data_IF_914183499120
#
_entry.id   IF_914183499120
#
_cell.length_a   1.000
_cell.length_b   1.000
_cell.length_c   1.000
_cell.angle_alpha   90.00
_cell.angle_beta   90.00
_cell.angle_gamma   90.00
#
_symmetry.space_group_name_H-M   'P 1'
#
loop_
_entity.id
_entity.type
_entity.pdbx_description
1 polymer ?
#
# COMPACT_ATOMS: atom_id res chain seq x y z
N UNK A 1 -11.63 -4.69 2.71
CA UNK A 1 -10.98 -5.70 3.42
C UNK A 1 -11.07 -5.84 5.34
N UNK A 2 -11.62 -6.95 5.52
CA UNK A 2 -11.95 -7.23 7.20
C UNK A 2 -10.82 -6.09 7.75
N UNK A 3 -10.94 -5.62 9.15
CA UNK A 3 -10.39 -5.18 9.77
C UNK A 3 -8.89 -6.42 10.32
N UNK A 4 -7.65 -5.91 10.82
CA UNK A 4 -7.10 -7.08 11.48
C UNK A 4 -7.55 -7.19 13.13
N UNK A 5 -7.62 -8.52 13.66
CA UNK A 5 -7.90 -8.68 15.48
C UNK A 5 -7.23 -7.48 16.02
N UNK A 6 -7.68 -6.87 16.80
CA UNK A 6 -6.70 -5.87 18.08
C UNK A 6 -5.48 -6.63 18.28
N UNK A 7 -4.03 -6.15 18.43
CA UNK A 7 -3.27 -6.31 19.06
C UNK A 7 -3.53 -7.11 20.96
N UNK A 8 -4.27 -6.48 21.31
CA UNK A 8 -4.58 -6.80 22.58
C UNK A 8 -4.46 -7.99 22.50
N UNK A 9 -5.78 -8.59 21.73
CA UNK A 9 -5.71 -10.10 21.22
C UNK A 9 -5.28 -11.03 21.30
N UNK A 10 -4.27 -10.83 20.05
CA UNK A 10 -2.98 -11.18 19.91
C UNK A 10 -2.12 -11.64 20.66
N UNK A 11 -1.73 -10.26 21.68
CA UNK A 11 -1.13 -10.71 23.09
C UNK A 11 -1.47 -11.15 23.83
N UNK A 12 -2.59 -11.82 24.31
CA UNK A 12 -3.08 -12.40 25.42
C UNK A 12 -3.49 -14.04 24.74
N UNK A 13 -3.59 -14.09 23.14
CA UNK A 13 -3.55 -15.47 22.54
C UNK A 13 -2.01 -15.95 23.17
N UNK A 14 -1.13 -15.28 22.73
CA UNK A 14 0.43 -15.39 22.97
C UNK A 14 1.11 -15.60 24.40
N UNK A 15 0.29 -14.83 25.42
CA UNK A 15 0.88 -15.30 26.89
C UNK A 15 0.01 -16.07 27.09
N UNK A 16 -1.34 -16.74 26.56
CA UNK A 16 -1.86 -18.21 26.82
C UNK A 16 -0.88 -19.45 26.20
N UNK A 17 -0.21 -18.87 25.07
CA UNK A 17 0.70 -20.11 24.69
C UNK A 17 1.87 -20.13 25.39
N UNK A 18 2.26 -19.17 25.95
CA UNK A 18 3.70 -19.42 26.42
C UNK A 18 3.70 -19.63 27.63
N UNK A 19 2.46 -19.87 28.45
CA UNK A 19 1.76 -20.23 29.85
C UNK A 19 1.26 -21.54 29.24
N UNK A 20 1.49 -22.32 28.37
CA UNK A 20 1.07 -23.71 28.15
C UNK A 20 -0.56 -23.79 28.35
N UNK A 21 -1.06 -23.16 28.65
CA UNK A 21 -2.62 -23.31 29.01
C UNK A 21 -3.35 -24.29 28.28
N UNK A 22 -2.69 -24.55 27.20
CA UNK A 22 -3.42 -25.94 25.95
C UNK A 22 -2.52 -25.65 24.75
N UNK A 23 -3.18 -26.22 24.25
CA UNK A 23 -3.13 -26.35 22.42
C UNK A 23 -3.49 -25.25 21.65
N UNK A 24 -3.20 -25.02 20.42
CA UNK A 24 -3.58 -24.53 19.57
C UNK A 24 -5.07 -24.31 19.47
N UNK A 25 -5.97 -25.35 19.35
CA UNK A 25 -7.32 -26.00 19.17
C UNK A 25 -7.85 -25.83 20.62
N UNK A 26 -7.59 -25.67 21.85
CA UNK A 26 -8.20 -24.92 22.65
C UNK A 26 -8.46 -23.65 22.75
N UNK A 27 -6.91 -22.69 22.62
CA UNK A 27 -6.72 -21.80 22.56
C UNK A 27 -7.74 -21.03 21.50
N UNK A 28 -7.68 -21.44 20.27
CA UNK A 28 -8.80 -20.85 19.51
C UNK A 28 -10.31 -20.59 20.16
N UNK A 29 -10.26 -21.96 20.79
CA UNK A 29 -11.81 -21.76 21.10
C UNK A 29 -12.04 -20.79 22.15
N UNK A 30 -11.30 -20.85 23.43
CA UNK A 30 -11.30 -20.02 24.74
C UNK A 30 -11.40 -18.84 24.03
N UNK A 31 -10.63 -17.98 22.95
CA UNK A 31 -10.57 -16.46 22.65
C UNK A 31 -11.76 -16.14 21.60
N UNK A 32 -12.68 -17.42 21.11
CA UNK A 32 -13.55 -17.60 19.87
C UNK A 32 -12.74 -16.72 19.26
N UNK A 33 -11.91 -17.58 18.53
CA UNK A 33 -10.82 -17.09 17.10
C UNK A 33 -11.15 -18.71 16.03
N UNK A 34 -10.62 -18.44 14.79
CA UNK A 34 -10.32 -19.88 14.51
C UNK A 34 -8.96 -20.41 14.60
N UNK A 35 -8.90 -21.49 14.83
CA UNK A 35 -7.65 -22.47 14.71
C UNK A 35 -6.37 -21.69 13.55
N UNK A 36 -7.57 -21.19 12.45
CA UNK A 36 -6.55 -20.75 11.27
C UNK A 36 -5.39 -19.41 11.75
N UNK A 37 -6.37 -18.48 12.57
CA UNK A 37 -5.72 -17.53 12.97
C UNK A 37 -4.83 -17.50 14.05
N UNK A 38 -5.09 -18.94 14.97
CA UNK A 38 -4.01 -18.59 15.95
C UNK A 38 -3.13 -19.61 15.58
N UNK A 39 -2.56 -20.44 14.68
CA UNK A 39 -1.43 -20.85 14.11
C UNK A 39 -1.02 -19.78 13.12
N UNK A 40 -1.49 -19.07 12.40
CA UNK A 40 -1.13 -18.02 11.66
C UNK A 40 0.09 -16.85 12.35
N UNK A 41 -0.92 -16.60 13.63
CA UNK A 41 -0.18 -15.75 14.82
C UNK A 41 1.27 -16.00 15.53
N UNK A 42 1.36 -18.01 15.61
CA UNK A 42 2.14 -18.47 16.06
C UNK A 42 3.42 -18.39 15.21
N UNK A 43 3.45 -18.94 13.79
CA UNK A 43 4.29 -18.60 12.50
C UNK A 43 4.63 -17.29 12.86
N UNK A 44 4.20 -16.53 12.30
CA UNK A 44 4.46 -15.34 12.34
C UNK A 44 5.16 -14.96 14.00
N UNK A 45 4.69 -15.27 15.20
CA UNK A 45 5.32 -14.41 16.02
C UNK A 45 6.93 -15.58 16.04
N UNK A 46 7.01 -17.01 15.60
CA UNK A 46 8.15 -17.71 15.59
C UNK A 46 9.19 -16.89 14.33
N UNK A 47 8.79 -15.78 13.26
CA UNK A 47 9.24 -15.62 12.50
C UNK A 47 9.72 -13.98 12.88
N UNK A 48 8.24 -13.30 13.17
CA UNK A 48 8.99 -11.81 13.67
C UNK A 48 9.17 -11.23 14.31
N UNK A 49 8.96 -12.48 15.67
CA UNK A 49 8.63 -12.08 16.87
C UNK A 49 8.44 -11.38 17.45
N UNK A 50 6.89 -10.34 16.75
CA UNK A 50 5.91 -10.13 17.09
C UNK A 50 4.65 -10.39 16.80
N UNK A 51 3.94 -9.39 17.53
CA UNK A 51 2.21 -9.68 16.94
C UNK A 51 1.38 -8.49 16.56
N UNK A 52 2.46 -7.60 16.05
CA UNK A 52 1.80 -6.65 15.54
C UNK A 52 1.33 -7.09 14.11
N UNK A 53 -0.22 -6.43 13.59
CA UNK A 53 -0.46 -6.82 11.92
C UNK A 53 0.59 -6.84 11.10
N UNK A 54 0.78 -7.55 10.09
CA UNK A 54 1.63 -6.98 9.11
C UNK A 54 0.48 -5.75 8.71
N UNK A 55 1.50 -4.79 8.16
CA UNK A 55 1.30 -3.42 7.49
C UNK A 55 0.39 -3.91 6.43
N UNK A 56 -0.45 -2.95 5.81
CA UNK A 56 -1.53 -3.12 4.77
C UNK A 56 -0.27 -2.92 3.26
N UNK A 57 -0.33 -3.92 2.62
CA UNK A 57 0.79 -4.18 1.77
C UNK A 57 0.56 -3.28 0.77
N UNK A 58 0.42 -2.15 0.79
CA UNK A 58 0.05 -0.78 -0.18
C UNK A 58 -0.68 -1.48 -1.25
N UNK A 59 -1.27 0.02 -1.72
CA UNK A 59 -1.09 -0.17 -3.61
C UNK A 59 -0.06 -0.42 -4.71
N UNK A 60 -0.67 -0.61 -5.52
CA UNK A 60 0.65 -0.53 -6.51
C UNK A 60 1.85 0.44 -6.76
N UNK A 61 2.84 0.24 -6.47
CA UNK A 61 3.85 1.48 -6.34
C UNK A 61 3.44 2.63 -8.17
N UNK A 62 3.72 3.97 -7.44
CA UNK A 62 3.42 4.71 -8.72
C UNK A 62 4.45 4.86 -9.53
N UNK A 63 3.97 4.52 -10.47
CA UNK A 63 4.86 4.73 -11.86
C UNK A 63 5.68 5.84 -12.24
N UNK A 64 5.08 7.34 -11.60
CA UNK A 64 5.73 8.36 -11.99
C UNK A 64 6.17 8.67 -10.75
N UNK A 65 7.53 8.52 -10.45
CA UNK A 65 8.16 8.65 -9.05
C UNK A 65 8.61 10.42 -9.42
N UNK A 66 9.39 10.45 -7.91
CA UNK A 66 10.18 12.23 -7.94
C UNK A 66 10.55 12.75 -8.52
N UNK A 67 11.42 11.87 -9.48
CA UNK A 67 12.07 12.46 -11.00
C UNK A 67 10.90 12.45 -12.13
N UNK A 68 10.30 11.62 -12.47
CA UNK A 68 8.86 12.45 -13.51
C UNK A 68 8.63 13.31 -13.00
N UNK A 69 8.03 13.92 -11.85
CA UNK A 69 7.21 14.56 -11.68
C UNK A 69 8.09 15.90 -11.75
N UNK A 70 9.28 15.83 -11.43
CA UNK A 70 10.13 17.00 -11.68
C UNK A 70 10.28 17.69 -13.14
N UNK A 71 10.55 16.89 -14.37
CA UNK A 71 10.60 16.91 -15.79
C UNK A 71 9.03 17.39 -15.88
N UNK A 72 7.80 16.52 -15.52
CA UNK A 72 6.51 17.00 -15.68
C UNK A 72 6.63 18.65 -15.34
N UNK A 73 6.98 19.28 -14.12
CA UNK A 73 6.50 20.48 -13.84
C UNK A 73 7.39 21.35 -14.76
N UNK A 74 8.83 20.69 -14.84
CA UNK A 74 9.69 21.76 -15.62
C UNK A 74 9.21 22.09 -17.03
N UNK A 75 8.96 20.91 -17.62
CA UNK A 75 8.12 21.10 -18.90
C UNK A 75 6.25 22.19 -19.13
N UNK A 76 5.76 21.83 -17.49
CA UNK A 76 4.86 22.98 -17.56
C UNK A 76 5.34 24.38 -17.60
N UNK A 77 6.51 24.47 -16.65
CA UNK A 77 6.81 25.97 -17.04
C UNK A 77 7.96 26.50 -17.85
N UNK A 78 7.93 25.61 -18.97
CA UNK A 78 8.44 26.01 -20.20
C UNK A 78 7.07 26.03 -21.28
N UNK A 79 6.22 25.14 -21.45
CA UNK A 79 5.22 24.78 -22.41
C UNK A 79 3.90 24.74 -21.43
N UNK A 80 3.02 25.87 -20.68
CA UNK A 80 1.84 25.86 -19.96
C UNK A 80 0.61 25.57 -20.64
N UNK A 81 0.92 25.72 -21.89
CA UNK A 81 -0.16 24.86 -23.13
C UNK A 81 -0.69 23.55 -23.25
N UNK A 82 0.57 22.77 -22.69
CA UNK A 82 0.67 21.42 -22.86
C UNK A 82 -0.56 20.41 -22.63
N UNK A 83 -1.10 19.61 -23.26
CA UNK A 83 -2.21 18.78 -22.98
C UNK A 83 -1.53 17.92 -22.53
N UNK A 84 -3.05 16.77 -21.67
CA UNK A 84 -2.25 15.39 -20.73
C UNK A 84 -1.95 14.48 -21.61
N UNK A 85 -2.38 14.11 -22.80
CA UNK A 85 -2.03 13.15 -23.63
C UNK A 85 -0.45 13.43 -24.40
N UNK A 86 -0.23 15.00 -24.46
CA UNK A 86 1.12 15.20 -24.90
C UNK A 86 2.20 14.92 -24.27
N UNK A 87 1.63 15.18 -22.35
CA UNK A 87 2.47 14.36 -21.22
C UNK A 87 2.80 13.44 -21.24
N UNK A 88 1.68 12.56 -21.46
CA UNK A 88 1.50 11.21 -21.23
C UNK A 88 2.78 10.28 -22.15
N UNK A 89 2.75 11.05 -23.88
CA UNK A 89 3.41 10.97 -24.68
C UNK A 89 5.21 10.63 -24.43
N UNK A 90 4.93 11.96 -24.15
CA UNK A 90 6.74 12.70 -23.82
C UNK A 90 6.85 11.91 -22.57
N UNK A 91 6.45 11.32 -21.94
CA UNK A 91 7.10 10.29 -20.29
C UNK A 91 7.29 9.32 -20.92
N UNK A 92 6.37 8.77 -22.00
CA UNK A 92 7.09 7.12 -22.57
C UNK A 92 7.94 7.62 -23.14
N UNK A 93 8.06 9.13 -24.15
CA UNK A 93 9.47 8.99 -25.08
C UNK A 93 10.62 9.18 -23.92
N UNK A 94 10.86 9.66 -22.66
CA UNK A 94 12.12 10.55 -22.64
C UNK A 94 11.99 9.83 -21.20
N UNK A 95 11.10 9.28 -20.62
CA UNK A 95 11.62 8.06 -19.58
C UNK A 95 10.96 6.88 -19.70
N UNK A 96 10.75 6.04 -20.88
CA UNK A 96 10.16 5.27 -20.84
C UNK A 96 8.78 4.41 -20.07
N UNK A 97 8.26 5.36 -19.33
CA UNK A 97 7.26 5.28 -18.44
C UNK A 97 5.98 5.20 -19.03
N UNK A 98 4.92 4.25 -19.59
CA UNK A 98 3.68 4.36 -20.20
C UNK A 98 2.84 4.48 -18.91
N UNK A 99 2.34 5.68 -18.69
CA UNK A 99 0.96 6.26 -18.27
C UNK A 99 -0.18 6.64 -18.82
N UNK A 100 -1.51 5.90 -18.29
CA UNK A 100 -2.24 6.34 -19.25
C UNK A 100 -3.15 7.74 -18.46
N UNK A 101 -4.06 8.88 -19.17
CA UNK A 101 -4.62 9.88 -18.86
C UNK A 101 -4.84 10.28 -17.14
N UNK A 102 -5.66 9.33 -17.03
CA UNK A 102 -6.27 9.17 -15.69
C UNK A 102 -5.20 9.18 -14.35
N UNK A 103 -3.64 8.61 -14.65
CA UNK A 103 -2.39 8.53 -14.03
C UNK A 103 -1.87 9.91 -14.19
N UNK A 104 -1.74 10.14 -15.28
CA UNK A 104 -1.48 11.91 -15.55
C UNK A 104 -1.74 12.83 -14.41
N UNK A 105 -3.12 12.89 -15.05
CA UNK A 105 -4.31 13.54 -13.99
C UNK A 105 -4.15 13.60 -12.57
N UNK A 106 -4.05 12.31 -12.11
CA UNK A 106 -3.68 12.18 -10.61
C UNK A 106 -2.32 12.83 -9.83
N UNK A 107 -1.29 12.56 -10.97
CA UNK A 107 -0.35 13.36 -10.20
C UNK A 107 0.11 14.51 -10.61
N UNK A 108 -0.80 15.13 -11.36
CA UNK A 108 -1.07 17.00 -11.87
C UNK A 108 -1.51 17.14 -10.12
N UNK A 109 -2.30 16.85 -9.98
CA UNK A 109 -3.38 16.98 -8.87
C UNK A 109 -2.55 16.91 -7.44
N UNK A 110 -1.77 15.67 -7.64
CA UNK A 110 -0.89 15.99 -6.03
C UNK A 110 0.27 16.50 -6.23
N UNK A 111 0.88 17.26 -7.35
CA UNK A 111 1.95 17.95 -7.81
C UNK A 111 0.98 19.85 -7.75
N UNK A 112 -0.36 20.13 -7.49
CA UNK A 112 -0.98 20.80 -7.38
C UNK A 112 -1.11 21.90 -8.79
N UNK A 113 -0.93 21.30 -10.02
CA UNK A 113 -0.46 22.02 -11.31
C UNK A 113 -1.96 21.11 -12.11
N UNK A 114 -2.34 22.52 -12.79
CA UNK A 114 -3.72 22.59 -13.63
C UNK A 114 -2.62 22.75 -15.31
N UNK A 115 -3.27 21.35 -15.96
CA UNK A 115 -3.02 21.75 -17.51
C UNK A 115 -4.92 22.03 -18.12
N UNK A 116 -4.82 22.34 -19.79
CA UNK A 116 -6.07 22.50 -20.48
C UNK A 116 -5.98 20.89 -20.82
N UNK A 117 -7.42 20.44 -20.13
CA UNK A 117 -8.10 19.24 -20.81
C UNK A 117 -8.92 19.89 -22.27
N UNK A 118 -7.82 19.10 -23.00
CA UNK A 118 -8.62 18.82 -24.38
C UNK A 118 -9.63 17.33 -23.81
N UNK A 119 -11.02 17.16 -24.21
CA UNK A 119 -11.64 15.99 -24.40
C UNK A 119 -11.83 16.25 -25.60
#
# INVERSE_FOLDING_TARGET
MPAAYSVDLRQRILDAYEAKEGSQRQLAKRFKVSLSFVRDLMRHYREQKTVQPKPHGGGAVAKIGVKEQALIADWLKQQPDLVLWELCERLEQECAVQVGISTMWRVLEQMNLSVKKNI
#
